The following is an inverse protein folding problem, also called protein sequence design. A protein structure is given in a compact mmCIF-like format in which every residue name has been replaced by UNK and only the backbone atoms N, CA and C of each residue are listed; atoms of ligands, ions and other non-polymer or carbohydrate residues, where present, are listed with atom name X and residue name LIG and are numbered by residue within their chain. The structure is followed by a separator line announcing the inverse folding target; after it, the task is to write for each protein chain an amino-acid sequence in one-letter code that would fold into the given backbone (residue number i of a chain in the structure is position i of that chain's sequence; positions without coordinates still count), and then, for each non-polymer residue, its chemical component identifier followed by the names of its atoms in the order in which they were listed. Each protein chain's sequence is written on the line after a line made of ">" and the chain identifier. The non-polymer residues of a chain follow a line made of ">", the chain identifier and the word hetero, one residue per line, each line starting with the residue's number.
data_IF_669543929981
#
_entry.id   IF_669543929981
#
_cell.length_a   1.000
_cell.length_b   1.000
_cell.length_c   1.000
_cell.angle_alpha   90.00
_cell.angle_beta   90.00
_cell.angle_gamma   90.00
#
_symmetry.space_group_name_H-M   'P 1'
#
loop_
_entity.id
_entity.type
_entity.pdbx_description
1 polymer ?
#
# COMPACT_ATOMS: atom_id res chain seq x y z
N UNK A 1 -18.96 13.82 1.82
CA UNK A 1 -18.05 14.13 2.68
C UNK A 1 -18.20 14.81 3.93
N UNK A 2 -18.77 15.22 4.24
CA UNK A 2 -18.86 15.36 5.93
C UNK A 2 -18.39 13.86 6.45
N UNK A 3 -18.67 12.52 6.51
CA UNK A 3 -18.10 12.27 7.10
C UNK A 3 -16.88 11.39 6.99
N UNK A 4 -15.80 11.75 5.93
CA UNK A 4 -14.48 11.53 6.27
C UNK A 4 -14.40 12.53 6.76
N UNK A 5 -14.38 13.51 6.66
CA UNK A 5 -13.88 14.74 7.10
C UNK A 5 -13.67 14.72 8.74
N UNK A 6 -15.31 14.40 9.41
CA UNK A 6 -15.53 13.85 10.86
C UNK A 6 -14.64 13.00 11.44
N UNK A 7 -14.53 11.89 10.18
CA UNK A 7 -13.79 10.57 10.70
C UNK A 7 -12.39 10.94 11.24
N UNK A 8 -11.64 12.09 10.27
CA UNK A 8 -10.10 12.37 9.88
C UNK A 8 -9.86 13.49 11.07
N UNK A 9 -11.45 14.20 12.20
CA UNK A 9 -10.94 14.89 12.61
C UNK A 9 -11.32 14.63 14.31
N UNK A 10 -11.72 13.44 13.94
CA UNK A 10 -11.84 12.71 15.36
C UNK A 10 -10.89 12.16 15.75
N UNK A 11 -10.40 11.84 14.54
CA UNK A 11 -9.02 11.00 15.03
C UNK A 11 -7.56 12.20 14.92
N UNK A 12 -8.29 13.34 14.71
CA UNK A 12 -6.98 14.27 15.09
C UNK A 12 -6.07 14.80 13.99
N UNK A 13 -6.19 14.14 13.36
CA UNK A 13 -5.00 14.16 11.86
C UNK A 13 -5.89 14.62 10.29
N UNK A 14 -6.54 15.98 10.51
CA UNK A 14 -7.76 15.98 9.77
C UNK A 14 -6.72 17.52 8.94
N UNK A 15 -5.83 18.23 9.70
CA UNK A 15 -4.65 19.22 9.40
C UNK A 15 -3.83 18.61 8.76
N UNK A 16 -3.14 17.32 9.27
CA UNK A 16 -2.17 16.56 8.97
C UNK A 16 -1.87 16.32 7.13
N UNK A 17 -3.39 16.16 6.91
CA UNK A 17 -3.87 15.64 5.51
C UNK A 17 -3.98 17.13 4.60
N UNK A 18 -3.55 18.26 5.16
CA UNK A 18 -4.56 19.53 4.64
C UNK A 18 -5.64 19.75 4.49
N UNK A 19 -6.41 19.11 5.38
CA UNK A 19 -7.63 20.26 5.89
C UNK A 19 -8.76 19.46 4.88
N UNK A 20 -10.09 19.93 4.92
CA UNK A 20 -11.18 19.85 4.23
C UNK A 20 -11.35 20.34 2.50
N UNK A 21 -10.43 21.06 2.52
CA UNK A 21 -9.92 22.26 0.82
C UNK A 21 -9.33 21.09 0.50
N UNK A 22 -8.70 20.66 0.78
CA UNK A 22 -7.92 19.54 0.05
C UNK A 22 -8.26 18.27 -0.22
N UNK A 23 -9.21 17.74 0.91
CA UNK A 23 -10.44 16.79 0.35
C UNK A 23 -11.07 17.21 -0.72
N UNK A 24 -11.66 18.67 -0.90
CA UNK A 24 -12.60 18.90 -1.33
C UNK A 24 -11.81 18.49 -2.91
N UNK A 25 -10.90 19.07 -3.31
CA UNK A 25 -9.81 19.22 -4.43
C UNK A 25 -10.05 17.72 -5.00
N UNK A 26 -9.21 16.96 -4.06
CA UNK A 26 -9.07 15.25 -4.17
C UNK A 26 -10.41 15.19 -4.98
N UNK A 27 -11.67 15.14 -3.99
CA UNK A 27 -12.55 14.63 -4.68
C UNK A 27 -13.13 15.43 -6.18
N UNK A 28 -12.78 16.90 -6.76
CA UNK A 28 -13.14 17.24 -7.55
C UNK A 28 -11.35 16.78 -8.90
N UNK A 29 -10.61 16.00 -8.73
CA UNK A 29 -9.64 16.09 -9.10
C UNK A 29 -9.90 14.60 -10.23
N UNK A 30 -11.17 13.41 -9.68
CA UNK A 30 -11.64 12.41 -10.10
C UNK A 30 -12.61 12.75 -11.07
N UNK A 31 -13.13 12.72 -12.13
CA UNK A 31 -13.86 13.26 -12.69
C UNK A 31 -15.15 11.87 -13.10
N UNK A 32 -14.44 10.66 -12.78
CA UNK A 32 -15.23 9.04 -13.07
C UNK A 32 -14.97 8.20 -12.44
N UNK A 33 -15.73 7.48 -11.40
CA UNK A 33 -15.05 6.23 -11.07
C UNK A 33 -15.15 5.34 -11.54
N UNK A 34 -15.38 5.03 -12.91
CA UNK A 34 -15.47 4.01 -13.71
C UNK A 34 -14.04 3.05 -14.17
N UNK A 35 -13.00 4.15 -13.98
CA UNK A 35 -11.46 3.50 -13.71
C UNK A 35 -10.52 3.39 -12.53
N UNK A 36 -11.53 3.58 -11.70
CA UNK A 36 -10.69 3.55 -9.86
C UNK A 36 -10.26 2.27 -9.93
N UNK A 37 -10.74 1.27 -10.78
CA UNK A 37 -10.07 -0.55 -10.94
C UNK A 37 -8.36 -0.21 -11.23
N UNK A 38 -8.41 -0.04 -12.42
CA UNK A 38 -7.28 0.49 -13.13
C UNK A 38 -6.07 1.43 -12.74
N UNK A 39 -7.00 2.43 -11.66
CA UNK A 39 -5.71 3.28 -10.64
C UNK A 39 -5.20 2.31 -9.57
N UNK A 40 -6.14 1.81 -8.99
CA UNK A 40 -5.77 0.40 -7.84
C UNK A 40 -4.59 -0.04 -8.02
N UNK A 41 -4.56 -0.86 -9.58
CA UNK A 41 -3.90 -1.67 -10.67
C UNK A 41 -2.51 -0.84 -10.33
N UNK A 42 -2.47 0.36 -11.01
CA UNK A 42 -1.22 1.16 -11.20
C UNK A 42 -0.64 1.51 -9.74
N UNK A 43 -1.33 1.87 -8.87
CA UNK A 43 -0.81 2.20 -7.62
C UNK A 43 -0.14 0.77 -6.49
N UNK A 44 -1.17 -0.56 -7.12
CA UNK A 44 -0.80 -1.65 -6.26
C UNK A 44 1.12 -2.24 -7.35
N UNK A 45 0.74 -1.83 -8.48
CA UNK A 45 2.01 -2.39 -9.14
C UNK A 45 3.37 -1.51 -9.01
N UNK A 46 3.17 -0.09 -8.74
CA UNK A 46 4.46 0.72 -8.38
C UNK A 46 4.54 0.23 -6.58
N UNK A 47 3.64 0.10 -5.84
CA UNK A 47 3.55 -0.24 -4.53
C UNK A 47 4.80 -1.57 -4.10
N UNK A 48 4.21 -2.51 -5.10
CA UNK A 48 5.29 -3.88 -4.84
C UNK A 48 6.80 -4.09 -5.81
N UNK A 49 6.71 -2.59 -6.71
CA UNK A 49 7.96 -1.76 -7.09
C UNK A 49 9.08 -1.43 -5.89
N UNK A 50 7.95 -0.82 -5.41
CA UNK A 50 9.17 -0.06 -3.64
C UNK A 50 9.56 -1.00 -3.13
N UNK A 51 8.53 -1.80 -2.69
CA UNK A 51 8.80 -3.24 -2.00
C UNK A 51 10.05 -3.77 -2.24
N UNK A 52 10.05 -4.19 -3.39
CA UNK A 52 11.77 -4.86 -4.25
C UNK A 52 12.95 -4.56 -3.76
N UNK A 53 12.68 -2.97 -4.16
CA UNK A 53 14.02 -2.22 -4.20
C UNK A 53 14.43 -2.01 -2.29
N UNK A 54 13.08 -1.80 -1.34
CA UNK A 54 13.31 -1.72 0.10
C UNK A 54 14.17 -3.32 0.26
N UNK A 55 13.76 -4.56 -0.16
CA UNK A 55 14.30 -5.65 0.29
C UNK A 55 15.78 -5.98 -0.77
N UNK A 56 16.27 -4.81 -1.63
CA UNK A 56 17.63 -5.40 -2.26
C UNK A 56 18.23 -4.14 -1.48
N UNK A 57 17.88 -3.44 -0.95
CA UNK A 57 18.86 -2.40 0.32
C UNK A 57 19.00 -3.72 1.07
N UNK A 58 18.30 -3.69 1.70
CA UNK A 58 18.23 -5.10 2.50
C UNK A 58 19.01 -5.97 2.83
N UNK A 59 19.25 -6.63 1.64
CA UNK A 59 20.35 -7.60 0.99
C UNK A 59 21.69 -7.17 1.10
N UNK A 60 21.61 -6.42 -0.22
CA UNK A 60 23.16 -5.35 -0.06
C UNK A 60 23.69 -4.69 1.72
N UNK A 61 22.71 -4.47 2.32
CA UNK A 61 23.70 -3.94 3.92
C UNK A 61 23.67 -5.58 4.20
N UNK A 62 22.98 -6.24 4.48
CA UNK A 62 23.34 -7.91 5.03
C UNK A 62 24.36 -8.66 4.27
N UNK A 63 25.01 -8.24 2.87
CA UNK A 63 25.99 -8.84 2.32
C UNK A 63 27.46 -7.96 2.50
N UNK A 64 27.17 -6.33 2.60
CA UNK A 64 28.27 -5.65 3.05
C UNK A 64 28.66 -5.40 4.06
N UNK A 65 27.52 -5.21 5.65
CA UNK A 65 27.65 -4.34 6.48
C UNK A 65 27.66 -5.83 7.56
N UNK A 66 27.27 -6.60 7.27
CA UNK A 66 26.69 -7.40 8.66
C UNK A 66 27.49 -8.65 8.65
N UNK A 67 28.23 -8.74 9.68
CA UNK A 67 29.13 -10.29 9.80
C UNK A 67 28.28 -11.32 10.00
N UNK A 68 28.20 -12.58 9.75
CA UNK A 68 27.36 -13.87 9.96
C UNK A 68 28.62 -14.52 10.32
N UNK A 69 28.29 -15.54 11.59
CA UNK A 69 29.10 -16.63 12.29
C UNK A 69 29.18 -17.97 10.99
N UNK A 70 27.85 -18.10 10.40
CA UNK A 70 27.87 -18.97 9.26
C UNK A 70 27.05 -18.55 7.85
N UNK A 71 27.36 -19.34 6.78
CA UNK A 71 26.65 -19.05 5.45
C UNK A 71 25.18 -19.09 5.69
N UNK A 72 24.95 -20.54 6.21
CA UNK A 72 23.42 -20.59 6.45
C UNK A 72 22.81 -20.02 6.84
N UNK A 73 23.21 -19.03 7.99
CA UNK A 73 22.46 -18.05 8.85
C UNK A 73 21.72 -17.14 8.00
N UNK A 74 23.35 -16.30 7.15
CA UNK A 74 23.19 -15.25 6.29
C UNK A 74 22.31 -15.66 4.81
N UNK A 75 22.43 -17.01 4.14
CA UNK A 75 21.51 -17.39 3.02
C UNK A 75 19.93 -17.66 3.50
N UNK A 76 19.33 -17.84 4.94
CA UNK A 76 18.25 -17.86 5.51
C UNK A 76 17.41 -16.22 5.37
N UNK A 77 18.24 -15.22 6.26
CA UNK A 77 18.20 -13.96 6.20
C UNK A 77 17.76 -13.02 4.88
N UNK A 78 18.62 -13.49 4.10
CA UNK A 78 18.09 -13.03 2.70
C UNK A 78 17.10 -13.73 1.95
N UNK A 79 16.56 -15.05 2.23
CA UNK A 79 15.59 -15.34 1.83
C UNK A 79 14.41 -14.75 2.53
N UNK A 80 14.66 -14.32 3.89
CA UNK A 80 13.69 -14.07 4.51
C UNK A 80 13.12 -12.65 4.31
N UNK A 81 14.22 -11.90 3.39
CA UNK A 81 13.97 -10.33 3.08
C UNK A 81 13.35 -10.78 1.24
N UNK A 82 13.77 -12.18 0.95
CA UNK A 82 12.70 -11.84 -0.45
C UNK A 82 11.30 -12.80 -0.19
N UNK A 83 10.93 -12.81 0.66
CA UNK A 83 9.94 -13.98 1.30
C UNK A 83 9.22 -12.82 1.59
N UNK A 84 9.70 -11.53 2.44
CA UNK A 84 8.74 -10.11 2.87
C UNK A 84 7.73 -9.56 1.96
N UNK A 85 8.61 -9.58 0.24
CA UNK A 85 7.90 -9.15 -0.76
C UNK A 85 6.11 -10.08 -1.13
N UNK A 86 6.51 -11.55 -0.98
CA UNK A 86 5.53 -12.48 -1.24
C UNK A 86 4.32 -12.28 -0.45
N UNK A 87 4.85 -12.42 1.19
CA UNK A 87 3.65 -12.85 2.22
C UNK A 87 2.69 -11.75 2.29
N UNK A 88 3.34 -10.48 1.99
CA UNK A 88 2.59 -9.37 2.03
C UNK A 88 2.29 -8.74 0.77
N UNK A 89 2.32 -9.28 -0.30
CA UNK A 89 1.47 -8.80 -1.53
C UNK A 89 0.30 -10.13 -1.30
N UNK A 90 -0.08 -11.29 -0.29
CA UNK A 90 -0.46 -11.85 -0.68
C UNK A 90 -2.01 -11.60 0.53
N UNK A 91 -1.58 -10.80 1.67
CA UNK A 91 -2.56 -9.96 2.72
C UNK A 91 -3.04 -9.07 2.36
N UNK A 92 -2.14 -7.89 1.61
CA UNK A 92 -2.90 -6.92 0.44
C UNK A 92 -3.94 -7.38 -0.65
N UNK A 93 -3.57 -8.96 -1.62
CA UNK A 93 -4.78 -9.36 -1.98
C UNK A 93 -6.08 -9.92 -1.70
N UNK A 94 -5.91 -10.38 -0.29
CA UNK A 94 -7.42 -10.89 0.23
C UNK A 94 -7.92 -10.06 0.86
N UNK A 95 -7.16 -8.90 1.42
CA UNK A 95 -8.11 -7.69 1.84
C UNK A 95 -8.65 -7.27 0.97
N UNK A 96 -7.71 -6.72 -0.22
CA UNK A 96 -8.16 -6.46 -1.42
C UNK A 96 -9.64 -7.24 -2.32
N UNK A 97 -9.72 -8.57 -2.33
CA UNK A 97 -10.79 -9.20 -2.45
C UNK A 97 -11.64 -8.78 -2.45
N UNK A 98 -12.11 -8.36 -0.78
CA UNK A 98 -13.14 -8.35 -0.07
C UNK A 98 -13.25 -6.73 -0.65
N UNK A 99 -12.50 -5.83 -0.13
CA UNK A 99 -12.72 -4.23 -0.88
C UNK A 99 -13.56 -4.19 -2.20
N UNK A 100 -13.02 -5.16 -3.05
CA UNK A 100 -13.28 -4.88 -4.45
C UNK A 100 -14.64 -5.16 -4.58
N UNK A 101 -14.98 -6.48 -3.83
CA UNK A 101 -16.25 -6.98 -3.64
C UNK A 101 -17.33 -6.01 -3.30
N UNK A 102 -16.86 -5.12 -1.86
CA UNK A 102 -17.45 -3.58 -1.45
C UNK A 102 -18.06 -2.92 -2.52
N UNK A 103 -17.11 -2.54 -2.83
CA UNK A 103 -16.86 -1.26 -4.20
C UNK A 103 -17.37 -1.63 -5.42
N UNK A 104 -17.53 -2.53 -5.96
CA UNK A 104 -18.53 -2.80 -6.87
C UNK A 104 -20.40 -2.91 -6.56
N UNK A 105 -20.19 -3.36 -5.52
CA UNK A 105 -21.73 -3.61 -5.24
C UNK A 105 -22.28 -1.98 -4.43
N UNK A 106 -21.10 -0.73 -4.59
CA UNK A 106 -21.90 0.31 -4.38
C UNK A 106 -21.72 1.23 -5.47
N UNK A 107 -21.14 1.11 -7.21
CA UNK A 107 -20.86 2.03 -8.31
C UNK A 107 -22.26 1.42 -9.27
N UNK A 108 -22.82 0.17 -8.85
CA UNK A 108 -24.52 -0.23 -9.09
C UNK A 108 -25.32 0.65 -9.20
N UNK A 109 -25.11 1.32 -7.96
CA UNK A 109 -26.68 1.83 -7.23
C UNK A 109 -26.83 2.90 -7.04
N UNK A 110 -25.87 3.65 -8.48
CA UNK A 110 -26.27 5.40 -9.01
C UNK A 110 -26.59 5.31 -10.50
#
# INVERSE_FOLDING_TARGET
>A
MVTVSEQLNQKGILEDVGGVTYLTQLAGSVPTTANTIYYCDLVKSKSLRRRGIEAAKNIRYLSEVQEFEYDETFLTEVENQALKIRSMAFSLLASHWEASRKCTSSIDKD
#
